data_IF_699412867061
#
_entry.id   IF_699412867061
#
_cell.length_a   1.000
_cell.length_b   1.000
_cell.length_c   1.000
_cell.angle_alpha   90.00
_cell.angle_beta   90.00
_cell.angle_gamma   90.00
#
_symmetry.space_group_name_H-M   'P 1'
#
loop_
_entity.id
_entity.type
_entity.pdbx_description
1 polymer ?
#
# COMPACT_ATOMS: atom_id res chain seq x y z
N UNK A 1 13.81 -30.59 9.83
CA UNK A 1 14.65 -29.10 8.65
C UNK A 1 13.86 -28.32 9.05
N UNK A 2 15.20 -27.75 10.08
CA UNK A 2 14.59 -25.85 10.55
C UNK A 2 15.23 -25.15 9.46
N UNK A 3 14.10 -24.76 9.12
CA UNK A 3 13.76 -23.28 8.52
C UNK A 3 14.12 -21.99 9.12
N UNK A 4 15.23 -21.39 8.78
CA UNK A 4 15.54 -20.30 9.57
C UNK A 4 14.72 -18.93 10.09
N UNK A 5 13.98 -18.32 10.85
CA UNK A 5 13.54 -17.35 11.34
C UNK A 5 13.60 -16.52 10.59
N UNK A 6 14.64 -16.11 9.58
CA UNK A 6 15.43 -14.69 9.15
C UNK A 6 15.25 -14.97 7.19
N UNK A 7 14.10 -15.86 6.74
CA UNK A 7 13.54 -15.40 5.52
C UNK A 7 12.36 -14.21 5.91
N UNK A 8 12.63 -12.55 5.74
CA UNK A 8 11.91 -12.17 5.51
C UNK A 8 11.09 -12.40 4.11
N UNK A 9 9.93 -12.47 4.49
CA UNK A 9 9.13 -13.54 3.49
C UNK A 9 8.43 -11.90 2.04
N UNK A 10 9.37 -11.71 1.53
CA UNK A 10 9.19 -10.21 0.97
C UNK A 10 8.38 -11.55 -0.66
N UNK A 11 7.96 -12.23 -0.49
CA UNK A 11 7.44 -13.07 -1.47
C UNK A 11 5.95 -12.25 -1.75
N UNK A 12 5.44 -11.93 -2.47
CA UNK A 12 4.33 -11.14 -2.60
C UNK A 12 3.32 -12.43 -3.17
N UNK A 13 2.66 -13.21 -2.67
CA UNK A 13 1.78 -14.64 -2.82
C UNK A 13 0.45 -13.81 -3.55
N UNK A 14 0.44 -13.76 -4.94
CA UNK A 14 -0.55 -13.95 -5.96
C UNK A 14 -1.44 -14.86 -5.61
N UNK A 15 -2.17 -14.76 -4.80
CA UNK A 15 -3.36 -15.97 -5.05
C UNK A 15 -4.46 -15.08 -5.70
N UNK A 16 -5.00 -15.45 -7.19
CA UNK A 16 -6.67 -14.72 -7.73
C UNK A 16 -7.09 -14.88 -7.13
N UNK A 17 -7.91 -16.20 -6.34
CA UNK A 17 -9.33 -16.08 -5.44
C UNK A 17 -9.43 -14.97 -4.49
N UNK A 18 -8.08 -14.82 -3.86
CA UNK A 18 -8.31 -14.28 -2.20
C UNK A 18 -8.60 -12.88 -2.77
N UNK A 19 -9.50 -12.19 -1.77
CA UNK A 19 -9.25 -10.72 -1.48
C UNK A 19 -8.49 -9.97 -1.56
N UNK A 20 -8.20 -8.75 -2.76
CA UNK A 20 -7.12 -7.88 -2.79
C UNK A 20 -7.39 -7.05 -1.54
N UNK A 21 -6.10 -6.88 -0.40
CA UNK A 21 -5.56 -6.60 0.85
C UNK A 21 -4.97 -5.28 0.63
N UNK A 22 -5.91 -4.09 1.53
CA UNK A 22 -5.33 -2.18 1.74
C UNK A 22 -3.81 -2.71 1.11
N UNK A 23 -3.36 -2.89 1.87
CA UNK A 23 -1.62 -2.90 2.04
C UNK A 23 -1.47 -3.44 0.48
N UNK A 24 -1.58 -4.19 -0.17
CA UNK A 24 -1.08 -4.69 -1.39
C UNK A 24 -2.11 -3.77 -2.33
N UNK A 25 -3.26 -3.19 -2.36
CA UNK A 25 -3.31 -2.25 -3.24
C UNK A 25 -2.47 -1.32 -3.15
N UNK A 26 -2.45 -0.65 -2.04
CA UNK A 26 -1.30 0.37 -2.15
C UNK A 26 0.13 -0.24 -2.79
N UNK A 27 0.68 -1.20 -2.36
CA UNK A 27 2.05 -1.82 -2.78
C UNK A 27 1.95 -1.65 -4.29
N UNK A 28 0.84 -2.68 -5.06
CA UNK A 28 0.97 -2.61 -6.29
C UNK A 28 0.53 -1.46 -7.18
N UNK A 29 -0.41 -0.63 -6.46
CA UNK A 29 -0.32 1.04 -7.02
C UNK A 29 0.92 2.09 -7.58
N UNK A 30 1.98 2.09 -6.16
CA UNK A 30 3.03 2.63 -6.21
C UNK A 30 4.07 1.83 -6.99
N UNK A 31 3.95 0.26 -7.49
CA UNK A 31 4.89 -0.74 -8.50
C UNK A 31 4.64 -0.11 -9.61
N UNK A 32 2.54 0.09 -10.01
CA UNK A 32 2.44 0.43 -11.11
C UNK A 32 3.28 1.61 -11.87
N UNK A 33 3.15 2.60 -10.59
CA UNK A 33 3.47 3.97 -11.16
C UNK A 33 4.98 4.46 -11.16
N UNK A 34 5.67 2.88 -11.09
CA UNK A 34 7.09 3.14 -10.89
C UNK A 34 7.67 4.31 -10.41
N UNK A 35 7.44 4.07 -8.74
CA UNK A 35 7.61 5.47 -8.34
C UNK A 35 8.62 4.88 -6.79
N UNK A 36 9.80 6.39 -6.95
CA UNK A 36 10.36 5.88 -6.04
C UNK A 36 10.11 5.80 -4.67
N UNK A 37 10.61 4.73 -3.91
CA UNK A 37 10.09 4.66 -2.64
C UNK A 37 11.01 5.16 -1.45
N UNK A 38 10.60 5.66 -0.74
CA UNK A 38 11.45 6.48 0.53
C UNK A 38 11.61 5.03 1.56
N UNK A 39 13.10 4.79 2.14
CA UNK A 39 13.47 4.12 3.17
C UNK A 39 12.63 4.22 4.62
N UNK A 40 11.74 3.92 5.18
CA UNK A 40 10.87 4.30 6.03
C UNK A 40 11.36 3.22 7.67
N UNK A 41 11.27 3.46 8.35
CA UNK A 41 11.54 2.69 9.93
C UNK A 41 9.89 3.05 10.47
N UNK A 42 9.99 1.96 11.28
CA UNK A 42 8.76 1.99 12.15
C UNK A 42 8.04 3.52 12.40
N UNK A 43 9.12 4.20 13.12
CA UNK A 43 8.66 5.37 13.97
C UNK A 43 8.45 6.77 13.02
N UNK A 44 8.90 6.62 11.66
CA UNK A 44 8.70 7.35 10.70
C UNK A 44 7.21 7.16 10.07
N UNK A 45 6.94 5.98 9.92
CA UNK A 45 5.66 5.54 9.01
C UNK A 45 4.76 5.89 10.87
N UNK A 46 4.67 5.21 11.91
CA UNK A 46 4.09 5.81 13.08
C UNK A 46 3.57 7.62 12.77
N UNK A 47 4.69 8.22 12.87
CA UNK A 47 4.56 9.39 13.08
C UNK A 47 3.75 10.14 11.54
N UNK A 48 4.05 9.71 10.27
CA UNK A 48 3.56 10.23 8.94
C UNK A 48 1.91 9.32 9.20
N UNK A 49 1.40 8.44 9.53
CA UNK A 49 0.65 7.91 9.25
C UNK A 49 -0.88 7.75 10.70
N UNK A 50 -0.31 8.21 11.88
CA UNK A 50 -1.26 8.20 13.15
C UNK A 50 -1.45 6.90 13.38
N UNK A 51 -1.22 5.73 12.60
CA UNK A 51 -2.04 4.78 13.15
C UNK A 51 -1.46 3.38 14.33
N UNK A 52 -2.49 3.53 14.63
CA UNK A 52 -2.53 2.42 15.79
C UNK A 52 -2.20 1.35 15.57
N UNK A 53 -2.67 0.63 14.48
CA UNK A 53 -2.42 -0.95 14.28
C UNK A 53 -1.01 -1.35 13.33
N UNK A 54 0.29 -0.18 13.54
CA UNK A 54 1.03 -0.21 12.17
C UNK A 54 2.05 -1.61 12.40
N UNK A 55 1.90 -1.97 13.98
CA UNK A 55 2.46 -3.30 13.88
C UNK A 55 2.35 -4.87 13.48
N UNK A 56 0.57 -4.55 12.75
CA UNK A 56 -0.24 -5.38 11.68
C UNK A 56 -0.01 -5.09 10.33
N UNK A 57 1.51 -4.15 10.10
CA UNK A 57 0.94 -3.94 8.53
C UNK A 57 2.51 -4.52 8.02
N UNK A 58 2.61 -5.01 7.09
CA UNK A 58 3.91 -5.57 6.46
C UNK A 58 4.75 -4.79 6.47
N UNK A 59 5.75 -5.35 6.95
CA UNK A 59 7.21 -4.18 6.96
C UNK A 59 7.67 -4.03 5.33
N UNK A 60 7.12 -4.86 4.52
CA UNK A 60 7.84 -4.59 2.89
C UNK A 60 6.60 -3.21 1.90
N UNK A 61 5.17 -3.30 3.19
CA UNK A 61 3.98 -2.43 2.03
C UNK A 61 4.62 -1.00 3.35
N UNK A 62 5.88 -1.01 4.02
CA UNK A 62 5.65 0.56 4.92
C UNK A 62 6.60 1.44 3.81
N UNK A 63 7.19 1.35 2.74
CA UNK A 63 7.85 2.52 1.78
C UNK A 63 6.71 3.05 0.55
N UNK A 64 5.90 1.82 0.33
CA UNK A 64 4.86 2.37 -0.65
C UNK A 64 3.84 2.99 -0.17
N UNK A 65 3.47 2.65 1.76
CA UNK A 65 2.25 3.48 2.38
C UNK A 65 2.79 4.53 2.50
N UNK A 66 4.33 4.64 3.26
CA UNK A 66 4.95 6.59 3.06
C UNK A 66 4.73 7.10 1.82
N UNK A 67 5.31 6.70 0.88
CA UNK A 67 4.65 7.04 -0.67
C UNK A 67 3.60 7.26 -1.07
N UNK A 68 2.53 6.97 -0.36
CA UNK A 68 1.28 7.33 -0.66
C UNK A 68 0.85 8.62 -0.05
N UNK A 69 1.00 8.19 1.26
CA UNK A 69 0.58 8.95 2.58
C UNK A 69 1.05 10.86 2.25
N UNK A 70 2.12 11.01 2.08
CA UNK A 70 3.11 12.15 1.11
C UNK A 70 2.16 12.52 0.09
N UNK A 71 1.33 11.82 -0.74
CA UNK A 71 0.34 12.57 -1.30
C UNK A 71 -0.48 13.28 -0.97
N UNK A 72 -0.70 13.19 0.75
CA UNK A 72 -1.77 14.00 0.75
C UNK A 72 -3.52 13.60 0.41
N UNK A 73 -4.20 14.36 0.24
CA UNK A 73 -5.72 14.21 -0.55
C UNK A 73 -5.59 13.81 -1.09
N UNK A 74 -4.41 13.10 -2.07
CA UNK A 74 -4.35 12.43 -3.47
C UNK A 74 -3.52 11.34 -3.35
N UNK A 75 -3.53 10.67 -1.88
CA UNK A 75 -3.21 9.58 -1.75
C UNK A 75 -4.63 8.37 -1.97
N UNK A 76 -4.14 7.45 -2.29
CA UNK A 76 -4.92 6.33 -2.29
C UNK A 76 -5.56 5.60 -0.71
N UNK A 77 -5.21 6.23 0.39
CA UNK A 77 -5.68 6.24 1.62
C UNK A 77 -6.59 7.04 1.71
N UNK A 78 -6.72 8.30 1.93
CA UNK A 78 -7.29 9.46 1.51
C UNK A 78 -8.66 9.56 0.79
N UNK A 79 -8.40 9.21 -0.36
CA UNK A 79 -9.57 8.78 -1.45
C UNK A 79 -10.39 7.60 -1.69
N UNK A 80 -9.59 6.23 -1.00
CA UNK A 80 -10.26 5.08 -1.01
C UNK A 80 -10.77 4.99 0.37
N UNK A 81 -10.05 5.11 1.36
CA UNK A 81 -9.99 4.46 2.81
C UNK A 81 -10.33 5.17 3.41
N UNK A 82 -10.68 6.54 3.08
CA UNK A 82 -10.95 7.82 4.29
C UNK A 82 -9.73 7.93 5.38
N UNK A 83 -10.68 8.98 6.03
CA UNK A 83 -9.82 9.40 7.54
C UNK A 83 -10.19 8.32 8.66
N UNK A 84 -9.33 7.39 8.22
CA UNK A 84 -9.58 6.40 9.52
C UNK A 84 -7.60 6.28 10.50
N UNK A 85 -8.16 6.08 12.01
CA UNK A 85 -6.79 5.76 12.78
C UNK A 85 -6.31 4.79 12.64
N UNK A 86 -6.91 3.53 12.12
CA UNK A 86 -6.81 2.04 12.37
C UNK A 86 -6.48 1.88 10.11
N UNK A 87 -5.22 1.66 10.36
CA UNK A 87 -5.32 1.38 8.74
C UNK A 87 -5.77 -0.51 8.07
N UNK A 88 -6.33 -1.38 8.94
CA UNK A 88 -6.58 -2.18 8.84
C UNK A 88 -5.78 -3.15 7.54
N UNK A 89 -4.83 -3.34 7.73
CA UNK A 89 -4.25 -3.77 6.33
C UNK A 89 -4.54 -5.32 5.90
N UNK A 90 -4.71 -6.28 6.06
CA UNK A 90 -5.57 -7.41 5.68
C UNK A 90 -6.87 -7.10 5.54
N UNK A 91 -7.56 -6.01 5.74
CA UNK A 91 -9.20 -5.71 5.36
C UNK A 91 -9.42 -5.87 3.51
N UNK A 92 -10.56 -6.47 3.08
CA UNK A 92 -10.40 -6.61 1.50
C UNK A 92 -10.91 -5.18 1.26
N UNK A 93 -10.63 -5.01 0.34
CA UNK A 93 -10.63 -3.59 -0.82
C UNK A 93 -11.89 -4.16 -2.12
N UNK A 94 -12.82 -2.76 -1.53
CA UNK A 94 -14.06 -3.24 -2.74
C UNK A 94 -13.64 -2.72 -4.27
N UNK A 95 -14.63 -2.78 -4.96
CA UNK A 95 -13.93 -2.95 -6.67
C UNK A 95 -14.07 -1.27 -6.83
N UNK A 96 -14.88 -0.52 -5.88
CA UNK A 96 -14.83 0.92 -5.86
C UNK A 96 -13.22 1.80 -5.66
N UNK A 97 -13.10 0.78 -4.02
CA UNK A 97 -11.74 1.38 -3.57
C UNK A 97 -10.69 1.02 -4.42
N UNK A 98 -10.74 0.27 -5.18
CA UNK A 98 -10.11 -0.57 -6.32
C UNK A 98 -9.82 0.37 -7.74
N UNK A 99 -11.09 0.51 -8.06
CA UNK A 99 -10.80 1.53 -8.93
C UNK A 99 -10.68 3.14 -9.03
N UNK A 100 -11.10 3.76 -7.62
CA UNK A 100 -10.78 5.07 -7.19
C UNK A 100 -8.81 4.58 -7.46
N UNK A 101 -8.28 3.88 -6.52
CA UNK A 101 -6.70 3.91 -6.39
C UNK A 101 -6.21 4.14 -7.63
N UNK A 102 -6.60 2.78 -8.74
CA UNK A 102 -6.09 2.87 -9.99
C UNK A 102 -6.11 3.45 -10.93
N UNK A 103 -7.32 4.48 -11.05
CA UNK A 103 -7.53 5.72 -11.63
C UNK A 103 -6.98 7.10 -10.76
N UNK A 104 -6.64 6.91 -9.85
CA UNK A 104 -5.80 7.95 -8.65
C UNK A 104 -4.16 7.81 -9.49
N UNK A 105 -3.54 8.54 -10.78
CA UNK A 105 -2.81 8.52 -11.23
C UNK A 105 -2.24 9.66 -12.33
N UNK A 106 -1.17 10.36 -12.65
CA UNK A 106 -0.69 10.77 -13.91
C UNK A 106 -0.29 9.99 -15.25
N UNK A 107 -1.37 9.35 -15.08
CA UNK A 107 -1.36 8.18 -16.14
C UNK A 107 -1.87 9.22 -17.57
N UNK A 108 -1.22 10.55 -17.75
CA UNK A 108 -0.88 10.60 -19.06
C UNK A 108 0.04 10.30 -20.48
N UNK A 109 0.03 8.81 -20.05
CA UNK A 109 0.55 8.54 -21.50
C UNK A 109 -0.80 8.08 -22.60
N UNK A 110 -0.21 9.57 -23.67
CA UNK A 110 -0.75 9.29 -24.64
C UNK A 110 -1.06 8.56 -25.62
N UNK A 111 -2.01 7.76 -25.60
CA UNK A 111 -1.69 6.72 -26.76
C UNK A 111 -1.53 7.26 -28.11
N UNK A 112 -0.46 7.56 -28.92
CA UNK A 112 -0.25 7.81 -29.77
C UNK A 112 -0.25 6.53 -30.83
N UNK A 113 -1.07 7.16 -31.48
CA UNK A 113 -1.72 6.10 -32.97
C UNK A 113 -0.96 5.84 -33.56
#
# INVERSE_FOLDING_TARGET
>A
MNIPEDVHDNHILLSPESPLSRQDLVSWKMALDKRQLPEVDRNCLFKLSGYIDIDKINTAAWPALAADLDAGDQSITALAFGFTRLFQPNKPVTKGQAALAFSAGDSGEVVLE
#
